data_IF_678610614928
#
_entry.id   IF_678610614928
#
_cell.length_a   1.000
_cell.length_b   1.000
_cell.length_c   1.000
_cell.angle_alpha   90.00
_cell.angle_beta   90.00
_cell.angle_gamma   90.00
#
_symmetry.space_group_name_H-M   'P 1'
#
loop_
_entity.id
_entity.type
_entity.pdbx_description
1 polymer ?
#
# COMPACT_ATOMS: atom_id res chain seq x y z
N UNK A 1 21.80 9.14 11.40
CA UNK A 1 22.19 9.77 12.70
C UNK A 1 20.54 10.08 13.26
N UNK A 2 19.54 9.47 13.97
CA UNK A 2 18.24 9.77 14.69
C UNK A 2 17.28 9.79 13.95
N UNK A 3 16.45 9.19 14.73
CA UNK A 3 15.23 8.61 15.59
C UNK A 3 14.92 7.80 15.77
N UNK A 4 15.82 7.46 17.09
CA UNK A 4 14.96 6.67 18.26
C UNK A 4 14.91 7.50 19.16
N UNK A 5 13.51 7.88 18.91
CA UNK A 5 12.80 8.62 19.98
C UNK A 5 11.83 7.53 20.92
N UNK A 6 12.20 6.67 22.01
CA UNK A 6 11.60 6.14 22.88
C UNK A 6 10.84 7.14 23.49
N UNK A 7 10.05 7.29 23.52
CA UNK A 7 8.91 8.27 23.96
C UNK A 7 8.29 7.51 25.44
N UNK A 8 8.91 8.27 26.59
CA UNK A 8 8.94 7.46 28.31
C UNK A 8 7.75 8.04 28.75
N UNK A 9 6.55 7.38 28.34
CA UNK A 9 5.04 7.88 28.88
C UNK A 9 5.20 7.62 30.29
N UNK A 10 5.99 8.21 32.03
CA UNK A 10 5.32 7.53 32.97
C UNK A 10 3.74 7.60 33.59
N UNK A 11 3.26 6.94 33.45
CA UNK A 11 1.89 6.97 34.76
C UNK A 11 1.50 5.67 34.63
N UNK A 12 1.25 5.39 36.24
CA UNK A 12 0.84 4.36 36.68
C UNK A 12 -0.69 4.02 36.52
N UNK A 13 -0.48 2.51 35.99
CA UNK A 13 -1.51 1.90 36.25
C UNK A 13 -1.72 0.43 34.93
N UNK A 14 -1.67 -0.46 35.71
CA UNK A 14 -1.89 -2.20 35.24
C UNK A 14 -1.13 -2.81 34.37
N UNK A 15 0.12 -3.51 34.48
CA UNK A 15 0.90 -4.41 33.87
C UNK A 15 0.39 -5.69 32.82
N UNK A 16 -0.23 -5.07 31.71
CA UNK A 16 -0.38 -5.59 30.82
C UNK A 16 0.74 -4.93 29.79
N UNK A 17 1.19 -5.70 29.92
CA UNK A 17 2.85 -4.87 28.86
C UNK A 17 2.01 -5.69 27.50
N UNK A 18 1.22 -5.65 26.49
CA UNK A 18 1.47 -5.96 25.28
C UNK A 18 2.91 -5.43 24.80
N UNK A 19 4.06 -6.38 25.12
CA UNK A 19 4.92 -5.93 24.44
C UNK A 19 5.10 -6.10 23.05
N UNK A 20 4.96 -4.46 22.63
CA UNK A 20 5.12 -4.11 21.03
C UNK A 20 5.91 -5.14 20.49
N UNK A 21 5.90 -6.19 19.91
CA UNK A 21 6.82 -7.18 19.75
C UNK A 21 7.10 -6.48 18.53
N UNK A 22 8.59 -5.91 17.87
CA UNK A 22 8.99 -5.12 17.05
C UNK A 22 8.67 -6.12 15.04
N UNK A 23 7.74 -6.26 14.85
CA UNK A 23 7.26 -6.72 13.71
C UNK A 23 8.04 -6.47 12.72
N UNK A 24 9.41 -7.66 12.65
CA UNK A 24 10.17 -7.33 10.99
C UNK A 24 8.84 -7.06 9.73
N UNK A 25 8.88 -5.43 9.35
CA UNK A 25 7.97 -5.77 8.43
C UNK A 25 9.19 -5.60 7.18
N UNK A 26 9.51 -6.55 6.57
CA UNK A 26 9.91 -6.25 5.46
C UNK A 26 9.04 -5.94 4.25
N UNK A 27 9.66 -5.02 3.49
CA UNK A 27 8.54 -4.17 2.13
C UNK A 27 9.50 -4.62 0.88
N UNK A 28 8.73 -4.64 -0.02
CA UNK A 28 8.56 -4.46 -1.83
C UNK A 28 9.64 -3.67 -2.19
N UNK A 29 10.69 -3.95 -2.77
CA UNK A 29 11.55 -2.99 -3.61
C UNK A 29 11.00 -2.99 -5.11
N UNK A 30 11.40 -1.56 -5.59
CA UNK A 30 10.64 -1.13 -6.96
C UNK A 30 10.75 -2.74 -7.70
N UNK A 31 12.10 -3.69 -7.55
CA UNK A 31 12.35 -4.62 -8.58
C UNK A 31 11.50 -5.34 -8.25
N UNK A 32 10.95 -6.31 -7.16
CA UNK A 32 10.44 -6.78 -6.61
C UNK A 32 8.62 -6.63 -7.46
N UNK A 33 8.33 -5.68 -7.60
CA UNK A 33 7.27 -5.31 -8.23
C UNK A 33 7.14 -5.00 -9.47
N UNK A 34 7.89 -4.77 -10.31
CA UNK A 34 8.58 -5.41 -11.48
C UNK A 34 8.56 -6.75 -11.78
N UNK A 35 8.96 -7.21 -11.22
CA UNK A 35 8.69 -9.11 -11.13
C UNK A 35 7.26 -9.15 -11.41
N UNK A 36 6.82 -8.63 -9.94
CA UNK A 36 5.26 -8.69 -10.06
C UNK A 36 4.50 -8.98 -11.35
N UNK A 37 4.58 -7.75 -11.79
CA UNK A 37 3.59 -7.42 -13.44
C UNK A 37 4.33 -8.63 -13.88
N UNK A 38 5.21 -8.73 -14.80
CA UNK A 38 6.05 -9.94 -15.57
C UNK A 38 5.27 -11.28 -14.83
N UNK A 39 4.55 -11.85 -13.77
CA UNK A 39 3.99 -12.75 -13.71
C UNK A 39 2.58 -12.78 -13.97
N UNK A 40 2.71 -13.90 -14.88
CA UNK A 40 1.48 -14.15 -15.88
C UNK A 40 1.05 -15.79 -14.85
N UNK A 41 0.06 -15.24 -13.87
CA UNK A 41 -0.87 -15.86 -12.86
C UNK A 41 -1.64 -17.07 -13.73
N UNK A 42 -1.94 -18.04 -13.35
CA UNK A 42 -2.24 -19.44 -14.09
C UNK A 42 -3.95 -19.32 -14.05
N UNK A 43 -4.43 -18.58 -12.77
CA UNK A 43 -6.00 -18.28 -12.46
C UNK A 43 -6.31 -16.86 -12.96
N UNK A 44 -7.63 -16.51 -13.43
CA UNK A 44 -7.77 -15.56 -13.80
C UNK A 44 -8.16 -14.51 -12.43
N UNK A 45 -8.67 -15.31 -11.20
CA UNK A 45 -8.79 -14.43 -9.79
C UNK A 45 -6.85 -13.92 -9.08
N UNK A 46 -6.28 -14.41 -9.78
CA UNK A 46 -4.84 -14.20 -9.25
C UNK A 46 -4.35 -12.88 -10.19
N UNK A 47 -4.67 -12.88 -11.22
CA UNK A 47 -4.02 -12.03 -12.32
C UNK A 47 -5.04 -10.57 -11.62
N UNK A 48 -6.46 -10.43 -11.70
CA UNK A 48 -7.25 -9.86 -10.78
C UNK A 48 -6.59 -8.91 -9.52
N UNK A 49 -5.97 -9.79 -8.68
CA UNK A 49 -5.41 -9.47 -7.75
C UNK A 49 -4.87 -9.17 -7.66
N UNK A 50 -3.76 -9.17 -8.38
CA UNK A 50 -2.14 -8.92 -9.52
C UNK A 50 -1.88 -7.05 -9.45
N UNK A 51 -3.46 -7.50 -10.54
CA UNK A 51 -3.66 -6.15 -11.26
C UNK A 51 -4.56 -5.05 -10.36
N UNK A 52 -4.77 -5.15 -9.09
CA UNK A 52 -5.45 -4.41 -8.03
C UNK A 52 -3.81 -3.64 -7.20
N UNK A 53 -3.17 -4.85 -7.13
CA UNK A 53 -1.94 -4.71 -6.40
C UNK A 53 -0.95 -3.64 -7.03
N UNK A 54 -1.12 -4.16 -8.25
CA UNK A 54 -0.08 -2.95 -8.86
C UNK A 54 -0.21 -1.66 -9.04
N UNK A 55 -1.72 -1.34 -9.35
CA UNK A 55 -2.59 -0.12 -9.26
C UNK A 55 -2.48 0.62 -8.01
N UNK A 56 -2.52 -0.43 -7.12
CA UNK A 56 -2.29 0.38 -5.65
C UNK A 56 -0.47 0.66 -5.37
N UNK A 57 0.16 -0.04 -6.10
CA UNK A 57 1.60 0.80 -6.04
C UNK A 57 1.75 1.53 -6.69
N UNK A 58 1.12 2.01 -7.84
CA UNK A 58 1.54 2.88 -8.61
C UNK A 58 0.57 4.52 -8.57
N UNK A 59 -0.89 3.84 -7.46
CA UNK A 59 -1.53 5.41 -7.17
C UNK A 59 -1.64 5.72 -5.74
N UNK A 60 -1.17 4.88 -4.67
CA UNK A 60 -1.05 4.70 -3.62
C UNK A 60 -2.67 4.78 -3.05
N UNK A 61 -3.67 4.44 -3.64
CA UNK A 61 -5.00 4.40 -3.29
C UNK A 61 -4.96 2.64 -2.46
N UNK A 62 -5.78 2.91 -1.42
CA UNK A 62 -5.87 1.47 -0.46
C UNK A 62 -7.18 0.73 -1.13
N UNK A 63 -7.38 -0.65 -0.98
CA UNK A 63 -8.26 -1.11 -1.63
C UNK A 63 -9.64 -0.93 -1.14
N UNK A 64 -9.64 -0.44 -0.24
CA UNK A 64 -10.74 -0.08 0.09
C UNK A 64 -11.35 1.57 -0.82
N UNK A 65 -10.67 2.16 -0.72
CA UNK A 65 -10.88 3.14 -1.93
C UNK A 65 -10.85 2.91 -3.82
N UNK A 66 -10.21 1.90 -3.90
CA UNK A 66 -10.25 1.02 -5.51
C UNK A 66 -11.14 0.60 -5.48
N UNK A 67 -11.95 -0.36 -4.37
CA UNK A 67 -13.48 -0.68 -4.84
C UNK A 67 -14.22 -0.07 -4.85
N UNK A 68 -14.06 1.63 -4.21
CA UNK A 68 -15.25 2.50 -4.14
C UNK A 68 -14.58 3.44 -5.77
N UNK A 69 -14.21 3.45 -6.42
CA UNK A 69 -13.87 4.34 -7.49
C UNK A 69 -15.04 3.53 -8.50
N UNK A 70 -15.25 4.82 -8.96
CA UNK A 70 -16.44 4.89 -9.95
C UNK A 70 -15.30 5.78 -11.73
N UNK A 71 -16.06 4.96 -12.93
CA UNK A 71 -15.89 5.84 -13.84
C UNK A 71 -15.44 7.31 -13.94
N UNK A 72 -16.70 7.90 -13.35
CA UNK A 72 -16.10 9.34 -13.16
C UNK A 72 -15.17 9.97 -12.21
N UNK A 73 -14.11 8.97 -11.68
CA UNK A 73 -13.39 9.25 -10.98
C UNK A 73 -12.27 9.34 -11.74
N UNK A 74 -11.93 9.15 -13.07
CA UNK A 74 -11.04 8.92 -13.88
C UNK A 74 -11.23 9.80 -14.98
N UNK A 75 -10.38 10.57 -14.77
CA UNK A 75 -10.42 11.43 -16.28
C UNK A 75 -9.39 11.63 -16.97
N UNK A 76 -9.18 11.61 -18.09
CA UNK A 76 -7.86 11.59 -19.09
C UNK A 76 -7.64 13.20 -19.30
N UNK A 77 -6.17 13.47 -18.84
CA UNK A 77 -5.80 14.60 -18.38
C UNK A 77 -5.37 15.24 -19.82
N UNK A 78 -6.11 14.85 -20.93
CA UNK A 78 -5.63 15.33 -22.36
C UNK A 78 -7.30 15.59 -22.90
N UNK A 79 -8.05 16.34 -22.21
CA UNK A 79 -9.09 16.65 -22.34
C UNK A 79 -9.06 18.52 -22.72
N UNK A 80 -8.61 18.74 -23.77
CA UNK A 80 -8.54 19.99 -24.79
C UNK A 80 -8.20 21.43 -23.94
N UNK A 81 -7.12 21.54 -23.67
CA UNK A 81 -6.69 23.32 -23.20
C UNK A 81 -6.05 23.26 -24.70
N UNK A 82 -6.60 23.51 -26.02
CA UNK A 82 -6.08 24.36 -27.06
C UNK A 82 -5.40 25.36 -26.72
N UNK A 83 -4.58 25.98 -26.37
CA UNK A 83 -4.00 27.80 -25.90
C UNK A 83 -3.87 28.02 -27.76
#
# INVERSE_FOLDING_TARGET
MLYKTVVLVWNSVSDRFWAMEETDRSYLLKEDVETLMLLKPSKSRYELVKDLFIFSCFTGLSYIDIKKLKWSNIQSFFDGHQG
#
